data_IF_460967325542
#
_entry.id   IF_460967325542
#
_cell.length_a   1.000
_cell.length_b   1.000
_cell.length_c   1.000
_cell.angle_alpha   90.00
_cell.angle_beta   90.00
_cell.angle_gamma   90.00
#
_symmetry.space_group_name_H-M   'P 1'
#
loop_
_entity.id
_entity.type
_entity.pdbx_description
1 polymer ?
#
# COMPACT_ATOMS: atom_id res chain seq x y z
N UNK A 1 -7.46 14.49 -0.59
CA UNK A 1 -8.35 13.36 -0.61
C UNK A 1 -6.73 11.77 -0.52
N UNK A 2 -7.48 10.85 0.43
CA UNK A 2 -6.16 9.52 0.46
C UNK A 2 -7.31 8.43 -0.74
N UNK A 3 -6.62 7.84 -1.41
CA UNK A 3 -7.03 6.51 -1.73
C UNK A 3 -6.24 5.30 -1.58
N UNK A 4 -7.21 4.28 -1.43
CA UNK A 4 -6.07 3.00 -1.11
C UNK A 4 -6.33 2.22 -2.50
N UNK A 5 -5.17 1.62 -2.51
CA UNK A 5 -4.26 1.34 -4.05
C UNK A 5 -3.80 -0.39 -3.78
N UNK A 6 -3.85 -0.94 -2.63
CA UNK A 6 -3.41 -1.99 -2.31
C UNK A 6 -4.14 -2.70 -1.02
N UNK A 7 -4.41 -3.28 -0.68
CA UNK A 7 -4.93 -4.05 0.43
C UNK A 7 -3.99 -5.45 0.67
N UNK A 8 -3.05 -5.43 1.78
CA UNK A 8 -2.31 -6.20 2.17
C UNK A 8 -2.96 -7.06 3.12
N UNK A 9 -2.42 -8.53 3.05
CA UNK A 9 -3.05 -9.90 4.04
C UNK A 9 -1.73 -9.74 5.23
N UNK A 10 -1.08 -9.36 5.03
CA UNK A 10 0.04 -9.32 6.45
C UNK A 10 0.71 -7.99 6.62
N UNK A 11 1.11 -8.24 7.79
CA UNK A 11 1.52 -6.64 8.07
C UNK A 11 3.37 -6.82 7.66
N UNK A 12 3.75 -7.99 7.38
CA UNK A 12 5.28 -7.84 6.65
C UNK A 12 4.59 -7.38 5.12
N UNK A 13 3.90 -7.67 4.32
CA UNK A 13 3.80 -7.39 3.27
C UNK A 13 3.29 -5.64 3.26
N UNK A 14 2.66 -5.48 4.20
CA UNK A 14 2.43 -4.09 3.84
C UNK A 14 3.33 -2.72 4.31
N UNK A 15 4.34 -3.40 4.57
CA UNK A 15 5.40 -3.44 5.47
C UNK A 15 6.26 -2.83 4.68
N UNK A 16 6.68 -3.98 3.74
CA UNK A 16 7.22 -3.77 2.34
C UNK A 16 7.15 -3.08 1.49
N UNK A 17 5.80 -2.87 1.05
CA UNK A 17 5.11 -1.94 0.10
C UNK A 17 5.51 -0.89 0.69
N UNK A 18 4.88 -0.52 1.70
CA UNK A 18 5.27 1.21 2.63
C UNK A 18 6.59 1.53 2.06
N UNK A 19 7.41 0.81 2.77
CA UNK A 19 8.85 1.30 2.39
C UNK A 19 9.32 1.28 1.11
N UNK A 20 8.88 0.49 0.29
CA UNK A 20 9.26 0.35 -1.29
C UNK A 20 8.70 2.05 -1.81
N UNK A 21 7.36 2.23 -1.42
CA UNK A 21 6.85 3.71 -2.30
C UNK A 21 7.51 4.73 -1.50
N UNK A 22 7.60 4.12 -0.21
CA UNK A 22 8.33 5.81 0.85
C UNK A 22 9.78 6.15 -0.02
N UNK A 23 10.77 4.58 -0.85
CA UNK A 23 11.85 5.06 -1.17
C UNK A 23 11.71 6.02 -2.74
N UNK A 24 10.53 5.65 -3.50
CA UNK A 24 10.11 6.12 -4.22
C UNK A 24 9.81 7.63 -4.33
N UNK A 25 9.50 7.81 -3.47
CA UNK A 25 9.28 9.51 -2.72
C UNK A 25 7.99 9.55 -2.32
N UNK A 26 6.91 8.46 -2.34
CA UNK A 26 5.95 8.60 -2.23
C UNK A 26 5.48 9.07 -0.70
N UNK A 27 4.08 9.24 -0.39
CA UNK A 27 3.68 9.61 1.22
C UNK A 27 2.94 8.78 1.07
N UNK A 28 3.14 7.44 2.18
CA UNK A 28 2.26 6.49 1.90
C UNK A 28 2.13 6.95 3.58
N UNK A 29 0.20 5.86 3.86
CA UNK A 29 0.04 5.53 5.06
C UNK A 29 -0.54 4.38 5.19
N UNK A 30 -0.57 3.63 6.29
CA UNK A 30 -0.70 2.04 6.69
C UNK A 30 -2.01 2.22 7.59
N UNK A 31 -3.28 1.93 6.60
CA UNK A 31 -4.48 1.51 7.69
C UNK A 31 -5.09 -0.03 7.99
N UNK A 32 -5.08 -0.35 9.45
CA UNK A 32 -5.09 -1.73 9.63
C UNK A 32 -6.94 -1.57 9.37
N UNK A 33 -7.60 -2.72 8.73
CA UNK A 33 -8.65 -2.95 8.23
C UNK A 33 -9.10 -4.26 8.35
N UNK A 34 -10.50 -4.70 8.53
CA UNK A 34 -10.86 -5.97 8.71
C UNK A 34 -10.98 -6.30 10.86
N UNK A 35 -11.66 -8.00 10.87
CA UNK A 35 -11.79 -7.97 12.02
C UNK A 35 -11.02 -9.14 12.84
N UNK A 36 -11.12 -9.82 14.01
CA UNK A 36 -10.20 -10.42 14.49
C UNK A 36 -9.39 -11.64 13.73
N UNK A 37 -9.96 -12.18 12.49
CA UNK A 37 -9.22 -13.51 12.02
C UNK A 37 -8.91 -12.88 10.86
N UNK A 38 -9.49 -11.92 10.45
CA UNK A 38 -8.91 -11.17 8.64
C UNK A 38 -8.54 -10.02 8.91
N UNK A 39 -7.28 -9.99 9.55
CA UNK A 39 -6.27 -8.59 9.23
C UNK A 39 -5.71 -8.36 7.76
N UNK A 40 -6.05 -7.26 7.50
CA UNK A 40 -6.00 -6.51 6.36
C UNK A 40 -5.37 -5.26 6.71
N UNK A 41 -4.42 -5.07 5.37
CA UNK A 41 -3.69 -3.46 5.57
C UNK A 41 -3.74 -2.69 4.44
N UNK A 42 -4.41 -1.56 4.67
CA UNK A 42 -4.84 -0.81 3.06
C UNK A 42 -3.76 0.35 3.33
N UNK A 43 -2.82 0.21 1.96
CA UNK A 43 -1.72 1.17 1.69
C UNK A 43 -2.74 2.36 0.62
N UNK A 44 -2.43 3.43 1.49
CA UNK A 44 -3.22 4.19 1.25
C UNK A 44 -2.18 5.56 0.86
N UNK A 45 -2.57 6.38 -0.75
CA UNK A 45 -2.12 7.55 -0.82
C UNK A 45 -2.59 8.40 -1.07
N UNK A 46 -2.16 9.88 -1.11
CA UNK A 46 -2.97 11.16 -1.65
C UNK A 46 -3.29 10.50 -3.02
N UNK A 47 -4.34 11.34 -3.31
CA UNK A 47 -5.30 10.51 -5.07
C UNK A 47 -4.24 11.27 -5.86
N UNK A 48 -3.68 12.39 -6.20
CA UNK A 48 -2.55 12.85 -7.02
C UNK A 48 -1.13 11.72 -7.23
N UNK A 49 -0.86 11.11 -6.03
CA UNK A 49 0.04 9.69 -6.40
C UNK A 49 -0.24 8.85 -6.39
N UNK A 50 -1.28 8.47 -6.39
CA UNK A 50 -2.05 6.91 -5.92
C UNK A 50 -1.35 6.60 -7.54
N UNK A 51 -1.52 7.10 -8.87
CA UNK A 51 -1.38 6.41 -10.13
C UNK A 51 -0.13 5.59 -10.42
N UNK A 52 0.64 6.79 -9.81
CA UNK A 52 1.63 6.92 -10.11
C UNK A 52 2.08 5.91 -9.33
N UNK A 53 1.94 5.30 -8.03
CA UNK A 53 2.66 4.69 -7.10
C UNK A 53 1.85 3.20 -7.47
N UNK A 54 0.94 3.40 -7.74
CA UNK A 54 0.47 1.71 -8.56
C UNK A 54 1.10 1.40 -9.71
N UNK A 55 1.57 2.32 -10.73
CA UNK A 55 2.88 1.83 -11.48
C UNK A 55 3.85 1.06 -10.75
N UNK A 56 4.07 1.82 -10.15
CA UNK A 56 5.68 1.17 -9.30
C UNK A 56 5.76 -0.13 -9.01
N UNK A 57 3.90 -0.12 -8.20
CA UNK A 57 3.79 -1.57 -7.82
C UNK A 57 3.33 -2.58 -8.57
N UNK A 58 2.93 -1.95 -10.00
CA UNK A 58 3.04 -3.17 -11.15
C UNK A 58 4.58 -3.73 -11.83
N UNK A 59 5.00 -2.38 -11.35
CA UNK A 59 6.64 -2.70 -12.19
C UNK A 59 7.42 -3.90 -11.37
N UNK A 60 7.26 -3.42 -9.98
CA UNK A 60 7.83 -4.19 -8.92
C UNK A 60 7.21 -6.18 -8.80
N UNK A 61 6.09 -6.26 -9.56
CA UNK A 61 5.43 -7.78 -9.39
C UNK A 61 5.03 -7.77 -7.73
N UNK A 62 4.46 -6.76 -7.23
CA UNK A 62 3.81 -7.47 -6.10
C UNK A 62 3.07 -8.27 -6.10
N UNK A 63 3.14 -9.77 -6.16
CA UNK A 63 1.92 -10.48 -5.84
C UNK A 63 1.97 -11.24 -4.60
N UNK A 64 0.66 -11.60 -4.57
CA UNK A 64 0.31 -12.81 -3.15
C UNK A 64 -0.27 -13.50 -3.35
#
# INVERSE_FOLDING_TARGET
>A
MWKTIYIAHTEEQAQKIKQMLTENGFLVQLKSAGGKHNKAYEIRLPVSEAEDAYEVLCENKFQY
#
